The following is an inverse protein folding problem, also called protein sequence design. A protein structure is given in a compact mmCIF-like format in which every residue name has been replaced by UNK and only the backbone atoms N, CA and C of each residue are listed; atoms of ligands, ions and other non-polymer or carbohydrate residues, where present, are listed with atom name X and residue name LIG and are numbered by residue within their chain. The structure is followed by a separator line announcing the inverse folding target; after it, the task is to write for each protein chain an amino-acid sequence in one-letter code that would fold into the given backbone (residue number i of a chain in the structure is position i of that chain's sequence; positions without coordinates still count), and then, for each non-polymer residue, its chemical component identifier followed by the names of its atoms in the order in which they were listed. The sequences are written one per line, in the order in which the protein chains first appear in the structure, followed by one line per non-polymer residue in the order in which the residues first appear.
data_IF_608594965897
#
_entry.id   IF_608594965897
#
_cell.length_a   1.000
_cell.length_b   1.000
_cell.length_c   1.000
_cell.angle_alpha   90.00
_cell.angle_beta   90.00
_cell.angle_gamma   90.00
#
_symmetry.space_group_name_H-M   'P 1'
#
loop_
_entity.id
_entity.type
_entity.pdbx_description
1 polymer ?
#
# COMPACT_ATOMS: atom_id res chain seq x y z
N UNK A 1 7.50 3.22 -14.08
CA UNK A 1 7.95 3.16 -12.66
C UNK A 1 6.63 2.55 -11.82
N UNK A 2 7.13 1.55 -10.68
CA UNK A 2 6.10 0.94 -10.34
C UNK A 2 5.92 1.65 -9.32
N UNK A 3 4.07 1.13 -8.72
CA UNK A 3 3.80 2.02 -7.29
C UNK A 3 4.46 0.65 -6.15
N UNK A 4 5.37 -0.17 -6.62
CA UNK A 4 6.03 -1.33 -5.72
C UNK A 4 7.22 -0.51 -5.38
N UNK A 5 7.73 0.45 -6.01
CA UNK A 5 8.92 0.97 -6.01
C UNK A 5 9.21 1.58 -4.71
N UNK A 6 7.94 2.35 -3.99
CA UNK A 6 7.69 2.98 -2.87
C UNK A 6 7.30 2.30 -1.50
N UNK A 7 6.51 1.28 -1.74
CA UNK A 7 5.65 0.64 -0.90
C UNK A 7 6.26 0.49 0.29
N UNK A 8 7.64 0.34 0.39
CA UNK A 8 8.19 0.12 1.41
C UNK A 8 8.55 1.23 2.50
N UNK A 9 7.96 2.11 1.89
CA UNK A 9 7.62 3.70 2.96
C UNK A 9 6.62 3.79 4.03
N UNK A 10 5.64 2.62 3.64
CA UNK A 10 4.47 2.46 4.43
C UNK A 10 4.52 1.07 5.63
N UNK A 11 6.01 0.90 5.56
CA UNK A 11 6.49 -0.52 6.78
C UNK A 11 5.76 -0.08 8.31
N UNK A 12 6.21 1.75 8.75
CA UNK A 12 6.03 1.95 10.12
C UNK A 12 4.30 2.60 9.90
N UNK A 13 3.91 2.63 8.77
CA UNK A 13 2.37 2.88 8.98
C UNK A 13 1.13 1.91 8.79
N UNK A 14 0.52 1.77 9.75
CA UNK A 14 -0.71 0.98 9.47
C UNK A 14 -1.76 1.22 8.27
N UNK A 15 -1.62 0.25 7.64
CA UNK A 15 -2.15 0.62 6.17
C UNK A 15 -3.46 -0.66 5.61
N UNK A 16 -4.65 0.30 5.27
CA UNK A 16 -5.69 -0.77 4.67
C UNK A 16 -5.80 -0.86 3.16
N UNK A 17 -5.62 -1.95 2.52
CA UNK A 17 -5.66 -1.87 1.37
C UNK A 17 -7.40 -2.78 1.09
N UNK A 18 -7.95 -2.16 -0.15
CA UNK A 18 -9.17 -2.81 -0.03
C UNK A 18 -9.60 -2.89 -1.51
N UNK A 19 -9.99 -4.11 -2.09
CA UNK A 19 -10.24 -4.26 -3.42
C UNK A 19 -11.21 -5.04 -3.86
N UNK A 20 -11.88 -4.66 -5.18
CA UNK A 20 -12.53 -5.50 -5.56
C UNK A 20 -12.40 -6.72 -6.20
N UNK A 21 -13.40 -7.96 -5.99
CA UNK A 21 -12.59 -9.33 -6.12
C UNK A 21 -13.04 -9.32 -8.20
N UNK A 22 -14.02 -7.95 -8.60
CA UNK A 22 -14.32 -8.24 -10.00
C UNK A 22 -13.88 -7.22 -10.79
N UNK A 23 -12.78 -6.63 -10.31
CA UNK A 23 -11.28 -5.84 -10.95
C UNK A 23 -10.63 -6.91 -11.67
N UNK A 24 -11.26 -6.70 -13.38
CA UNK A 24 -10.97 -6.91 -14.77
C UNK A 24 -10.28 -5.83 -15.17
N UNK A 25 -9.61 -4.46 -14.24
CA UNK A 25 -8.38 -3.24 -15.03
C UNK A 25 -7.38 -3.63 -14.32
N UNK A 26 -7.61 -4.08 -12.79
CA UNK A 26 -6.06 -3.95 -12.38
C UNK A 26 -6.54 -5.83 -11.41
N UNK A 27 -6.15 -6.51 -11.92
CA UNK A 27 -6.49 -7.69 -11.53
C UNK A 27 -5.91 -8.24 -10.01
N UNK A 28 -6.55 -8.54 -8.87
CA UNK A 28 -6.51 -8.89 -7.74
C UNK A 28 -5.21 -9.51 -7.05
N UNK A 29 -4.61 -10.40 -8.28
CA UNK A 29 -3.57 -10.59 -7.71
C UNK A 29 -2.34 -9.23 -7.44
N UNK A 30 -2.80 -8.54 -8.05
CA UNK A 30 -1.75 -6.82 -7.56
C UNK A 30 -2.29 -6.57 -6.49
N UNK A 31 -3.27 -6.24 -5.65
CA UNK A 31 -3.51 -6.25 -4.72
C UNK A 31 -2.99 -6.91 -3.15
N UNK A 32 -3.48 -8.61 -3.28
CA UNK A 32 -2.28 -9.36 -2.76
C UNK A 32 -1.00 -8.87 -2.56
N UNK A 33 -0.03 -8.95 -4.31
CA UNK A 33 1.06 -8.56 -4.05
C UNK A 33 1.71 -7.62 -3.34
N UNK A 34 1.06 -6.76 -3.01
CA UNK A 34 0.72 -5.37 -2.41
C UNK A 34 0.69 -5.60 -1.13
N UNK A 35 -0.38 -6.18 -0.85
CA UNK A 35 -0.03 -6.91 0.63
C UNK A 35 0.80 -7.35 1.51
N UNK A 36 1.07 -8.43 0.30
CA UNK A 36 2.95 -9.07 1.34
C UNK A 36 3.99 -8.27 0.74
N UNK A 37 3.75 -6.66 0.17
CA UNK A 37 5.42 -5.73 0.05
C UNK A 37 4.97 -5.34 0.85
N UNK A 38 4.00 -4.73 1.79
CA UNK A 38 3.40 -3.53 2.73
C UNK A 38 3.12 -4.44 4.03
N UNK A 39 4.35 -5.09 5.35
CA UNK A 39 4.36 -5.82 6.46
C UNK A 39 3.20 -4.99 7.12
N UNK A 40 2.33 -5.99 8.27
CA UNK A 40 1.54 -5.03 8.58
C UNK A 40 0.55 -4.41 8.33
N UNK A 41 -0.02 -4.19 6.58
CA UNK A 41 -1.27 -4.03 5.86
C UNK A 41 -2.13 -5.14 6.57
N UNK A 42 -3.26 -4.83 6.27
CA UNK A 42 -4.72 -5.23 6.43
C UNK A 42 -5.08 -5.58 5.14
N UNK A 43 -5.81 -6.44 4.59
CA UNK A 43 -6.34 -6.46 3.51
C UNK A 43 -7.45 -7.48 2.95
N UNK A 44 -8.66 -6.52 2.68
CA UNK A 44 -10.26 -6.79 2.72
C UNK A 44 -10.75 -6.57 1.03
N UNK A 45 -11.35 -8.24 0.46
CA UNK A 45 -11.83 -7.68 -0.56
C UNK A 45 -12.99 -8.09 -0.27
N UNK A 46 -13.45 -6.83 -1.35
CA UNK A 46 -15.09 -6.81 -1.64
C UNK A 46 -15.64 -7.90 -2.49
N UNK A 47 -16.29 -8.86 -2.62
CA UNK A 47 -16.86 -9.59 -3.39
C UNK A 47 -18.14 -9.06 -4.69
N UNK A 48 -18.79 -8.36 -4.44
CA UNK A 48 -19.47 -7.47 -5.26
C UNK A 48 -18.92 -6.68 -6.05
N UNK A 49 -18.18 -5.73 -5.89
CA UNK A 49 -16.91 -4.66 -6.64
C UNK A 49 -16.26 -4.98 -7.21
N UNK A 50 -15.96 -4.60 -8.28
CA UNK A 50 -14.88 -4.20 -8.96
C UNK A 50 -13.71 -3.33 -9.04
N UNK A 51 -13.40 -2.48 -10.33
CA UNK A 51 -12.20 -1.66 -10.18
C UNK A 51 -12.79 -0.13 -9.28
N UNK A 52 -14.42 0.19 -8.65
CA UNK A 52 -14.33 1.63 -7.82
C UNK A 52 -15.13 1.17 -6.53
N UNK A 53 -14.28 0.50 -5.98
CA UNK A 53 -15.30 -0.58 -4.35
C UNK A 53 -15.71 0.86 -3.75
N UNK A 54 -15.27 1.71 -3.81
CA UNK A 54 -16.12 3.09 -2.99
C UNK A 54 -17.81 3.56 -4.14
N UNK A 55 -17.47 3.55 -4.96
CA UNK A 55 -18.86 3.34 -5.57
C UNK A 55 -19.73 2.37 -5.51
N UNK A 56 -18.90 0.97 -5.85
CA UNK A 56 -19.90 -0.10 -6.37
C UNK A 56 -20.47 -0.79 -4.88
N UNK A 57 -19.33 -1.14 -4.29
CA UNK A 57 -19.82 -1.62 -2.43
C UNK A 57 -19.44 -0.11 -1.85
N UNK A 58 -20.34 0.83 -1.52
CA UNK A 58 -19.64 1.66 -0.57
C UNK A 58 -20.16 1.61 1.32
N UNK A 59 -20.87 0.51 1.28
CA UNK A 59 -21.40 0.21 2.46
C UNK A 59 -19.89 -0.77 3.01
N UNK A 60 -20.09 -1.71 2.22
CA UNK A 60 -18.79 -2.74 2.66
C UNK A 60 -17.05 -2.20 2.52
N UNK A 61 -17.22 -1.30 1.74
CA UNK A 61 -15.95 -0.20 2.05
C UNK A 61 -15.98 0.52 3.43
N UNK A 62 -17.21 1.54 3.78
CA UNK A 62 -16.91 2.25 5.36
C UNK A 62 -16.94 1.18 6.03
N UNK A 63 -17.64 -0.51 6.61
CA UNK A 63 -17.56 -1.12 6.89
C UNK A 63 -15.96 -1.70 7.12
N UNK A 64 -14.99 -1.91 6.56
CA UNK A 64 -13.74 -1.55 6.37
C UNK A 64 -12.83 -0.72 6.94
N UNK A 65 -13.72 0.30 6.55
CA UNK A 65 -12.85 1.49 7.23
C UNK A 65 -12.96 1.70 8.73
N UNK A 66 -13.94 1.75 9.10
CA UNK A 66 -14.90 1.66 10.34
C UNK A 66 -14.21 0.89 11.50
N UNK A 67 -13.96 -0.94 11.29
CA UNK A 67 -13.05 -1.88 11.54
C UNK A 67 -11.71 -1.74 11.69
N UNK A 68 -11.40 -0.98 10.63
CA UNK A 68 -9.63 -0.53 10.61
C UNK A 68 -9.28 0.92 11.15
N UNK A 69 -10.07 1.67 11.11
CA UNK A 69 -10.04 2.83 12.55
C UNK A 69 -10.30 3.01 13.70
N UNK A 70 -11.48 1.85 14.00
CA UNK A 70 -11.73 1.06 15.77
C UNK A 70 -10.65 0.80 16.13
N UNK A 71 -10.06 -0.83 15.17
CA UNK A 71 -9.21 -1.32 15.82
C UNK A 71 -7.26 -1.41 15.78
N UNK A 72 -7.28 -0.23 15.39
CA UNK A 72 -5.57 0.19 14.80
C UNK A 72 -5.48 1.63 15.67
N UNK A 73 -4.16 1.20 16.46
CA UNK A 73 -3.51 2.37 16.73
C UNK A 73 -2.75 3.29 15.99
N UNK A 74 -3.06 4.83 15.75
CA UNK A 74 -2.72 5.62 14.84
C UNK A 74 -1.38 5.46 14.31
N UNK A 75 -0.17 5.57 13.50
CA UNK A 75 1.72 6.02 13.48
C UNK A 75 1.23 7.54 13.50
N UNK A 76 2.51 7.34 14.99
CA UNK A 76 3.09 8.69 15.33
C UNK A 76 4.47 8.85 14.67
N UNK A 77 4.70 9.51 13.58
CA UNK A 77 5.73 9.95 12.86
C UNK A 77 6.82 11.43 12.80
N UNK A 78 7.75 11.45 13.05
CA UNK A 78 8.14 12.96 13.36
C UNK A 78 8.80 13.08 11.71
N UNK A 79 9.21 14.52 11.45
CA UNK A 79 10.18 14.36 10.36
C UNK A 79 11.19 14.09 9.96
N UNK A 80 11.81 13.95 11.31
CA UNK A 80 13.41 12.86 11.33
C UNK A 80 13.45 11.25 10.69
N UNK A 81 12.16 10.93 10.60
CA UNK A 81 11.64 8.89 10.06
C UNK A 81 11.58 8.89 8.97
N UNK A 82 11.05 10.24 8.49
CA UNK A 82 11.14 10.35 7.09
C UNK A 82 12.39 10.10 6.35
N UNK A 83 13.54 10.72 6.56
CA UNK A 83 14.64 10.96 6.50
C UNK A 83 15.80 10.00 6.24
N UNK A 84 15.27 8.98 7.75
CA UNK A 84 15.95 7.80 7.87
C UNK A 84 15.25 6.79 6.50
N UNK A 85 13.60 6.87 6.10
CA UNK A 85 13.54 6.12 5.17
C UNK A 85 13.54 6.31 3.65
N UNK A 86 14.15 7.51 3.50
CA UNK A 86 14.24 7.59 2.35
C UNK A 86 15.46 7.81 1.63
N UNK A 87 16.70 8.24 2.58
CA UNK A 87 18.15 8.30 2.31
C UNK A 87 18.58 6.74 1.93
N UNK A 88 18.83 5.82 2.75
CA UNK A 88 18.88 4.38 2.21
C UNK A 88 18.92 3.60 0.30
N UNK A 89 18.01 4.32 0.10
CA UNK A 89 17.71 3.81 -1.40
C UNK A 89 17.55 4.96 -2.33
N UNK A 90 17.88 6.12 -1.86
CA UNK A 90 18.36 7.06 -2.70
C UNK A 90 19.78 7.07 -3.27
N UNK A 91 20.40 6.71 -2.14
CA UNK A 91 22.20 6.01 -2.57
C UNK A 91 22.18 5.05 -3.03
N UNK A 92 21.33 3.89 -3.19
CA UNK A 92 21.18 2.56 -3.65
C UNK A 92 21.09 3.02 -5.41
N UNK A 93 20.07 3.64 -5.37
CA UNK A 93 19.35 4.28 -7.58
C UNK A 93 20.62 5.01 -8.05
N UNK A 94 21.44 5.81 -7.32
CA UNK A 94 22.47 6.22 -7.36
C UNK A 94 23.75 5.07 -7.56
N UNK A 95 23.68 4.52 -7.14
CA UNK A 95 25.18 3.51 -7.63
C UNK A 95 25.15 2.63 -8.69
N UNK A 96 23.72 2.09 -9.05
CA UNK A 96 23.28 1.47 -9.60
C UNK A 96 23.60 1.89 -11.34
N UNK A 97 23.14 3.23 -11.35
CA UNK A 97 22.31 4.22 -12.67
C UNK A 97 24.26 4.96 -12.84
N UNK A 98 24.79 4.54 -11.72
CA UNK A 98 26.97 4.52 -12.24
C UNK A 98 27.49 3.59 -12.80
N UNK A 99 27.02 2.53 -12.19
CA UNK A 99 27.19 1.07 -12.67
C UNK A 99 27.01 0.53 -14.06
N UNK A 100 25.62 1.08 -14.35
CA UNK A 100 25.25 0.90 -16.04
C UNK A 100 25.72 1.62 -16.76
N UNK A 101 26.53 2.69 -17.05
CA UNK A 101 26.85 4.09 -17.22
C UNK A 101 28.30 3.65 -17.68
N UNK A 102 29.06 2.73 -17.04
CA UNK A 102 30.36 2.27 -17.43
C UNK A 102 30.25 0.88 -17.91
#
# INVERSE_FOLDING_TARGET
MSARDRLYLLRDYPTLIVWGERDHTIPLAHGEEAHHAIPGSHFVTLPPAAHFPHLEDPAGLAKALDEFISSTEPARLDDADWGGLISPRARHRRHEAKRAAA
#
